data_IF_852456570466
#
_entry.id   IF_852456570466
#
_cell.length_a   1.000
_cell.length_b   1.000
_cell.length_c   1.000
_cell.angle_alpha   90.00
_cell.angle_beta   90.00
_cell.angle_gamma   90.00
#
_symmetry.space_group_name_H-M   'P 1'
#
loop_
_entity.id
_entity.type
_entity.pdbx_description
1 polymer ?
#
# COMPACT_ATOMS: atom_id res chain seq x y z
N UNK A 1 5.95 -7.26 -13.25
CA UNK A 1 7.12 -8.44 -12.27
C UNK A 1 5.99 -8.66 -11.37
N UNK A 2 5.96 -10.15 -11.09
CA UNK A 2 5.63 -10.55 -9.97
C UNK A 2 6.49 -10.93 -8.64
N UNK A 3 7.07 -9.28 -7.97
CA UNK A 3 7.53 -9.55 -7.30
C UNK A 3 6.39 -10.32 -5.78
N UNK A 4 7.13 -11.09 -4.68
CA UNK A 4 6.23 -11.50 -3.57
C UNK A 4 5.29 -10.13 -3.03
N UNK A 5 4.33 -10.59 -2.16
CA UNK A 5 4.06 -9.50 -1.06
C UNK A 5 5.26 -9.22 -0.32
N UNK A 6 5.84 -10.36 0.30
CA UNK A 6 6.58 -10.48 1.20
C UNK A 6 8.00 -9.57 1.10
N UNK A 7 8.35 -9.03 -0.22
CA UNK A 7 9.45 -8.53 -1.33
C UNK A 7 8.27 -6.55 -1.43
N UNK A 8 7.37 -6.82 -1.73
CA UNK A 8 6.91 -5.81 -1.74
C UNK A 8 6.49 -4.73 -0.12
N UNK A 9 6.02 -5.93 0.66
CA UNK A 9 5.96 -5.05 2.27
C UNK A 9 7.33 -4.75 2.99
N UNK A 10 8.60 -5.71 2.42
CA UNK A 10 9.77 -5.16 2.76
C UNK A 10 10.34 -3.37 2.04
N UNK A 11 9.99 -3.85 1.03
CA UNK A 11 10.12 -2.18 0.01
C UNK A 11 9.38 -1.47 0.73
N UNK A 12 8.16 -1.51 1.07
CA UNK A 12 7.55 -0.21 1.73
C UNK A 12 7.93 -0.11 2.82
N UNK A 13 8.06 -0.49 3.93
CA UNK A 13 8.92 -0.40 5.12
C UNK A 13 9.98 0.32 4.88
N UNK A 14 11.01 -0.14 3.64
CA UNK A 14 12.33 0.92 4.00
C UNK A 14 11.98 2.30 3.62
N UNK A 15 11.08 2.66 2.66
CA UNK A 15 10.67 3.58 1.87
C UNK A 15 9.69 4.59 3.60
N UNK A 16 9.08 3.67 4.13
CA UNK A 16 8.43 4.45 5.20
C UNK A 16 9.75 4.79 6.25
N UNK A 17 10.72 3.76 6.53
CA UNK A 17 12.15 4.06 7.28
C UNK A 17 13.27 5.38 6.62
N UNK A 18 13.31 5.34 5.46
CA UNK A 18 13.80 6.30 4.37
C UNK A 18 13.17 7.27 4.77
N UNK A 19 12.09 7.78 4.73
CA UNK A 19 10.98 9.28 4.89
C UNK A 19 11.30 9.53 6.23
N UNK A 20 11.40 8.58 7.17
CA UNK A 20 11.07 9.15 8.84
C UNK A 20 12.78 9.44 9.14
N UNK A 21 13.33 9.01 8.48
CA UNK A 21 14.98 9.42 8.92
C UNK A 21 14.97 10.94 8.08
N UNK A 22 14.37 11.20 7.80
CA UNK A 22 14.33 13.10 6.58
C UNK A 22 13.25 13.84 7.31
N UNK A 23 12.75 12.96 8.26
CA UNK A 23 11.79 13.86 9.57
C UNK A 23 10.66 14.40 8.46
N UNK A 24 10.47 13.08 7.64
CA UNK A 24 8.87 13.03 6.92
C UNK A 24 8.05 11.53 7.29
N UNK A 25 7.04 11.91 8.33
CA UNK A 25 6.19 10.85 8.95
C UNK A 25 4.83 11.33 8.00
N UNK A 26 4.58 10.30 7.11
CA UNK A 26 3.43 9.78 6.64
C UNK A 26 2.06 9.24 7.72
N UNK A 27 0.90 9.93 7.12
CA UNK A 27 -0.13 9.62 8.08
C UNK A 27 -0.74 8.10 7.82
N UNK A 28 -1.42 7.15 8.70
CA UNK A 28 -1.72 5.76 8.52
C UNK A 28 -2.56 5.93 7.36
N UNK A 29 -3.03 7.03 6.83
CA UNK A 29 -4.31 6.85 5.59
C UNK A 29 -2.86 7.08 4.52
N UNK A 30 -2.25 7.87 4.35
CA UNK A 30 -0.72 7.53 3.24
C UNK A 30 0.10 6.49 3.26
N UNK A 31 -0.34 5.73 4.38
CA UNK A 31 0.85 4.64 4.30
C UNK A 31 0.10 3.68 3.59
N UNK A 32 -1.51 3.38 4.41
CA UNK A 32 -2.68 2.71 4.02
C UNK A 32 -2.02 2.58 2.37
N UNK A 33 -2.81 3.70 1.60
CA UNK A 33 -2.83 4.09 0.01
C UNK A 33 -1.45 4.16 -0.86
N UNK A 34 -0.20 4.26 0.13
CA UNK A 34 0.80 4.11 -0.88
C UNK A 34 1.46 2.31 -0.83
N UNK A 35 1.30 1.59 0.17
CA UNK A 35 0.67 -0.06 0.64
C UNK A 35 -0.35 -0.15 -0.48
N UNK A 36 -0.89 -0.05 -0.67
CA UNK A 36 -2.27 -0.17 -1.76
C UNK A 36 -1.87 -0.15 -3.58
N UNK A 37 -0.95 1.04 -3.36
CA UNK A 37 -0.45 1.36 -4.85
C UNK A 37 0.54 0.31 -4.93
N UNK A 38 1.88 -0.04 -4.10
CA UNK A 38 2.85 -0.94 -4.16
C UNK A 38 1.85 -2.42 -4.34
N UNK A 39 0.77 -2.83 -4.03
CA UNK A 39 0.47 -4.36 -4.01
C UNK A 39 0.78 -4.84 -5.88
N UNK A 40 1.02 -5.62 -5.72
CA UNK A 40 0.85 -6.79 -7.23
C UNK A 40 -0.38 -6.96 -7.62
N UNK A 41 -0.58 -6.75 -9.20
CA UNK A 41 -1.59 -6.54 -10.39
C UNK A 41 -2.72 -7.41 -9.72
N UNK A 42 -1.89 -8.89 -9.36
CA UNK A 42 -2.82 -10.06 -8.75
C UNK A 42 -3.60 -9.98 -7.81
N UNK A 43 -3.65 -8.74 -6.97
CA UNK A 43 -3.91 -8.31 -5.34
C UNK A 43 -5.03 -6.90 -5.89
N UNK A 44 -5.22 -6.65 -7.34
CA UNK A 44 -5.82 -5.46 -7.96
C UNK A 44 -7.73 -5.46 -7.46
N UNK A 45 -7.96 -6.68 -7.22
CA UNK A 45 -9.28 -7.08 -6.68
C UNK A 45 -9.31 -6.28 -5.42
N UNK A 46 -8.25 -6.66 -4.44
CA UNK A 46 -7.99 -6.53 -3.22
C UNK A 46 -7.79 -4.79 -2.99
N UNK A 47 -7.07 -4.45 -4.06
CA UNK A 47 -6.97 -2.80 -3.90
C UNK A 47 -7.93 -2.11 -4.32
N UNK A 48 -9.15 -2.56 -5.21
CA UNK A 48 -10.40 -1.57 -5.84
C UNK A 48 -11.16 -2.25 -4.75
N UNK A 49 -11.61 -3.15 -3.69
CA UNK A 49 -12.62 -3.34 -2.46
C UNK A 49 -11.76 -2.63 -1.50
N UNK A 50 -10.83 -2.20 -1.31
CA UNK A 50 -10.11 -1.42 0.11
C UNK A 50 -10.23 0.38 -0.60
N UNK A 51 -10.44 0.47 -1.84
CA UNK A 51 -9.69 1.59 -1.98
C UNK A 51 -11.45 2.52 -2.09
N UNK A 52 -12.19 1.77 -2.89
CA UNK A 52 -14.20 2.03 -3.54
C UNK A 52 -14.76 1.57 -2.08
N UNK A 53 -14.39 0.83 -1.39
CA UNK A 53 -15.31 -0.31 -0.47
C UNK A 53 -16.05 -1.80 -1.44
N UNK A 54 -17.06 -1.94 -0.76
CA UNK A 54 -17.91 -2.43 -2.07
C UNK A 54 -18.93 -1.20 -2.47
N UNK A 55 -18.71 -0.74 -3.16
CA UNK A 55 -20.02 0.22 -4.18
C UNK A 55 -21.19 -0.67 -4.54
N UNK A 56 -22.19 -1.25 -3.39
CA UNK A 56 -23.40 -1.58 -3.04
C UNK A 56 -23.64 -2.29 -2.02
N UNK A 57 -24.75 -1.74 -1.29
CA UNK A 57 -25.69 -1.67 -1.39
C UNK A 57 -26.95 -0.73 -0.65
N UNK A 58 -27.21 0.49 -0.68
CA UNK A 58 -28.28 0.83 -0.41
C UNK A 58 -29.17 1.70 -1.65
#
# INVERSE_FOLDING_TARGET
ENKSVVEQLAEFNKIIDDLANIDVNLEDDDKAFHLLCALPKSLENLKDSLLYGKEGTV
#
